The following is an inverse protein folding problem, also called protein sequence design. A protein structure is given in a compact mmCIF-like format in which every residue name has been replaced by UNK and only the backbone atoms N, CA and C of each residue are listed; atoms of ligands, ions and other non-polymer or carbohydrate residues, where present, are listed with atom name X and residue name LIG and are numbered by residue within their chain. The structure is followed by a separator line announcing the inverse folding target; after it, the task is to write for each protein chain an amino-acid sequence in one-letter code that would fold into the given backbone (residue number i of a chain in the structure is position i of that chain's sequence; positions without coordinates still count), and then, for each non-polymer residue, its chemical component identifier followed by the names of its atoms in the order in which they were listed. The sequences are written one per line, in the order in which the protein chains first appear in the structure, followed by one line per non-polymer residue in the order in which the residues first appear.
data_IF_675295984934
#
_entry.id   IF_675295984934
#
_cell.length_a   1.000
_cell.length_b   1.000
_cell.length_c   1.000
_cell.angle_alpha   90.00
_cell.angle_beta   90.00
_cell.angle_gamma   90.00
#
_symmetry.space_group_name_H-M   'P 1'
#
loop_
_entity.id
_entity.type
_entity.pdbx_description
1 polymer ?
#
# COMPACT_ATOMS: atom_id res chain seq x y z
N UNK A 1 -7.20 -16.71 -4.06
CA UNK A 1 -8.78 -16.92 -3.70
C UNK A 1 -9.80 -15.94 -4.31
N UNK A 2 -9.27 -15.02 -5.03
CA UNK A 2 -10.47 -13.88 -5.96
C UNK A 2 -9.45 -13.61 -7.48
N UNK A 3 -8.19 -14.55 -8.03
CA UNK A 3 -8.08 -14.67 -9.50
C UNK A 3 -9.14 -14.96 -10.58
N UNK A 4 -9.43 -15.78 -10.54
CA UNK A 4 -10.46 -16.56 -11.27
C UNK A 4 -11.50 -15.66 -11.68
N UNK A 5 -12.08 -14.38 -10.60
CA UNK A 5 -13.03 -13.60 -10.79
C UNK A 5 -12.80 -12.71 -11.82
N UNK A 6 -14.06 -12.77 -12.51
CA UNK A 6 -14.00 -11.92 -13.71
C UNK A 6 -15.43 -10.73 -13.08
N UNK A 7 -15.10 -10.68 -12.11
CA UNK A 7 -16.17 -9.06 -11.41
C UNK A 7 -15.53 -8.79 -10.08
N UNK A 8 -16.58 -7.39 -9.69
CA UNK A 8 -15.73 -6.66 -8.54
C UNK A 8 -16.80 -7.45 -7.55
N UNK A 9 -15.53 -8.02 -6.08
CA UNK A 9 -15.98 -9.01 -5.84
C UNK A 9 -14.95 -8.86 -4.08
N UNK A 10 -15.15 -9.10 -3.26
CA UNK A 10 -14.56 -9.28 -1.28
C UNK A 10 -15.06 -10.49 -1.23
N UNK A 11 -13.94 -10.76 -0.37
CA UNK A 11 -14.16 -12.25 0.72
C UNK A 11 -13.45 -11.56 2.09
N UNK A 12 -14.34 -11.62 3.16
CA UNK A 12 -13.62 -11.53 4.60
C UNK A 12 -12.74 -12.81 4.62
N UNK A 13 -11.86 -12.53 5.26
CA UNK A 13 -10.84 -13.20 6.04
C UNK A 13 -10.37 -13.06 7.54
N UNK A 14 -10.69 -12.26 7.96
CA UNK A 14 -10.24 -11.78 9.50
C UNK A 14 -10.45 -13.20 10.36
N UNK A 15 -11.22 -14.02 10.21
CA UNK A 15 -11.37 -15.24 11.11
C UNK A 15 -10.03 -16.06 10.96
N UNK A 16 -9.67 -16.22 9.44
CA UNK A 16 -8.45 -17.20 8.80
C UNK A 16 -6.92 -16.09 9.35
N UNK A 17 -7.00 -15.35 9.96
CA UNK A 17 -5.67 -14.85 10.11
C UNK A 17 -5.02 -15.32 11.66
N UNK A 18 -3.95 -15.24 12.01
CA UNK A 18 -3.86 -16.14 13.35
C UNK A 18 -4.03 -14.99 14.44
N UNK A 19 -4.50 -15.50 15.79
CA UNK A 19 -5.07 -14.65 17.05
C UNK A 19 -3.99 -13.21 17.33
N UNK A 20 -2.52 -13.78 16.63
CA UNK A 20 -1.79 -12.73 17.45
C UNK A 20 -1.31 -11.49 16.50
N UNK A 21 -1.73 -12.20 15.16
CA UNK A 21 -1.76 -10.87 14.30
C UNK A 21 -3.27 -9.87 14.65
N UNK A 22 -4.43 -10.84 14.48
CA UNK A 22 -5.36 -10.17 15.10
C UNK A 22 -5.51 -9.26 15.70
N UNK A 23 -4.73 -9.39 16.84
CA UNK A 23 -4.68 -8.28 17.72
C UNK A 23 -4.11 -6.94 17.35
N UNK A 24 -3.71 -6.78 16.53
CA UNK A 24 -2.63 -5.51 15.86
C UNK A 24 -3.44 -5.22 14.52
N UNK A 25 -4.49 -5.47 14.24
CA UNK A 25 -5.39 -4.88 13.14
C UNK A 25 -7.03 -4.57 13.25
N UNK A 26 -6.79 -3.51 12.76
CA UNK A 26 -7.87 -2.28 12.84
C UNK A 26 -9.36 -2.48 12.11
N UNK A 27 -9.81 -2.96 12.78
CA UNK A 27 -11.39 -3.49 11.73
C UNK A 27 -11.45 -4.92 11.04
N UNK A 28 -11.97 -4.87 10.40
CA UNK A 28 -12.58 -6.59 9.64
C UNK A 28 -11.75 -6.56 8.02
N UNK A 29 -10.76 -7.53 7.88
CA UNK A 29 -9.71 -7.94 7.04
C UNK A 29 -10.62 -8.54 5.92
N UNK A 30 -10.41 -8.36 4.59
CA UNK A 30 -11.04 -8.44 3.80
C UNK A 30 -9.98 -8.49 2.49
N UNK A 31 -10.26 -9.55 1.38
CA UNK A 31 -9.51 -9.65 0.21
C UNK A 31 -10.50 -8.94 -0.68
N UNK A 32 -10.11 -7.94 -1.24
CA UNK A 32 -10.96 -7.21 -2.23
C UNK A 32 -10.52 -6.70 -4.11
N UNK A 33 -11.46 -6.74 -4.60
CA UNK A 33 -11.15 -7.00 -6.24
C UNK A 33 -12.17 -5.59 -6.48
N UNK A 34 -11.93 -4.50 -6.71
CA UNK A 34 -12.91 -3.49 -7.17
C UNK A 34 -13.15 -3.57 -8.97
N UNK A 35 -12.08 -4.54 -9.45
CA UNK A 35 -12.05 -3.82 -10.91
C UNK A 35 -12.30 -5.47 -11.54
N UNK A 36 -12.91 -5.85 -12.55
CA UNK A 36 -12.87 -7.25 -13.06
C UNK A 36 -11.25 -7.91 -13.73
N UNK A 37 -10.15 -7.04 -14.45
CA UNK A 37 -9.50 -7.33 -14.99
C UNK A 37 -8.07 -6.47 -13.90
N UNK A 38 -8.97 -6.17 -12.68
CA UNK A 38 -7.74 -5.72 -11.44
C UNK A 38 -6.97 -6.39 -10.64
N UNK A 39 -6.14 -6.16 -9.55
CA UNK A 39 -5.29 -7.13 -8.90
C UNK A 39 -6.40 -7.55 -7.44
N UNK A 40 -5.99 -8.14 -6.79
CA UNK A 40 -7.11 -8.47 -5.60
C UNK A 40 -5.96 -7.60 -4.52
N UNK A 41 -6.81 -6.83 -3.48
CA UNK A 41 -5.91 -6.32 -2.16
C UNK A 41 -6.56 -6.23 -1.34
N UNK A 42 -5.49 -5.98 -0.05
CA UNK A 42 -6.06 -6.24 1.51
C UNK A 42 -6.96 -4.96 1.95
N UNK A 43 -8.18 -5.45 2.43
CA UNK A 43 -8.81 -4.35 2.95
C UNK A 43 -9.03 -4.27 3.88
N UNK A 44 -8.55 -3.38 5.12
CA UNK A 44 -8.82 -3.52 6.77
C UNK A 44 -10.05 -2.20 6.89
N UNK A 45 -11.47 -3.07 6.95
CA UNK A 45 -12.65 -2.24 7.17
C UNK A 45 -12.96 -2.12 8.16
N UNK A 46 -13.20 -0.22 9.17
CA UNK A 46 -13.52 -0.76 10.57
C UNK A 46 -14.66 0.04 9.87
N UNK A 47 -16.02 -0.07 10.24
CA UNK A 47 -17.03 1.04 9.58
C UNK A 47 -17.89 1.84 10.66
N UNK A 48 -18.17 2.62 10.82
CA UNK A 48 -19.10 3.21 11.65
C UNK A 48 -20.27 2.71 12.30
N UNK A 49 -20.57 2.99 13.23
CA UNK A 49 -21.70 2.44 14.27
C UNK A 49 -22.93 1.44 13.40
N UNK A 50 -23.32 2.55 12.39
CA UNK A 50 -24.53 2.45 11.38
C UNK A 50 -23.99 2.04 10.17
N UNK A 51 -23.18 1.65 10.26
CA UNK A 51 -22.41 0.85 8.64
C UNK A 51 -22.15 -0.75 8.48
N UNK A 52 -22.53 -1.00 7.47
CA UNK A 52 -21.60 -2.46 7.50
C UNK A 52 -19.92 -2.69 6.77
N UNK A 53 -19.19 -3.33 6.60
CA UNK A 53 -18.34 -3.51 5.79
C UNK A 53 -18.43 -3.05 4.50
N UNK A 54 -19.66 -3.98 3.90
CA UNK A 54 -20.03 -4.15 2.48
C UNK A 54 -20.06 -2.84 1.90
N UNK A 55 -20.99 -2.08 2.74
CA UNK A 55 -21.26 -0.78 2.40
C UNK A 55 -20.59 0.13 2.45
N UNK A 56 -19.36 0.15 3.24
CA UNK A 56 -18.48 1.21 3.10
C UNK A 56 -17.61 0.75 1.93
N UNK A 57 -17.30 -0.75 1.55
CA UNK A 57 -16.47 -1.32 0.15
C UNK A 57 -17.41 -0.87 -0.73
N UNK A 58 -18.77 -1.19 -0.93
CA UNK A 58 -19.54 -0.38 -2.03
C UNK A 58 -19.43 0.98 -2.18
N UNK A 59 -19.12 1.91 -1.32
CA UNK A 59 -19.27 3.45 -0.96
C UNK A 59 -17.84 3.59 -1.68
N UNK A 60 -17.00 3.20 -1.55
CA UNK A 60 -15.46 3.31 -2.08
C UNK A 60 -15.70 2.96 -3.31
N UNK A 61 -16.13 1.76 -4.27
CA UNK A 61 -16.59 1.76 -5.65
C UNK A 61 -17.14 2.57 -6.47
N UNK A 62 -18.11 3.36 -5.71
CA UNK A 62 -19.20 4.26 -6.37
C UNK A 62 -18.36 5.33 -6.26
N UNK A 63 -17.36 5.94 -5.32
CA UNK A 63 -17.06 7.06 -5.36
C UNK A 63 -15.70 7.86 -5.71
N UNK A 64 -14.90 6.29 -5.98
CA UNK A 64 -13.20 6.02 -6.62
C UNK A 64 -13.38 5.67 -8.08
N UNK A 65 -12.67 6.46 -8.89
CA UNK A 65 -12.18 5.92 -10.42
C UNK A 65 -11.07 5.01 -10.07
N UNK A 66 -10.68 3.95 -10.80
CA UNK A 66 -9.76 2.83 -10.55
C UNK A 66 -8.55 2.29 -11.50
N UNK A 67 -7.27 2.63 -11.17
CA UNK A 67 -6.50 2.06 -12.50
C UNK A 67 -6.11 0.80 -11.86
N UNK A 68 -6.32 -0.51 -12.64
CA UNK A 68 -5.94 -1.97 -12.22
C UNK A 68 -6.07 -2.69 -11.27
N UNK A 69 -7.67 -2.10 -10.63
CA UNK A 69 -8.17 -2.12 -9.68
C UNK A 69 -7.68 -1.42 -8.38
N UNK A 70 -6.79 -0.85 -8.38
CA UNK A 70 -6.24 -0.12 -7.60
C UNK A 70 -7.18 1.68 -7.37
N UNK A 71 -7.65 2.04 -6.37
CA UNK A 71 -8.19 3.08 -6.16
C UNK A 71 -7.17 4.57 -6.78
N UNK A 72 -8.04 5.24 -7.92
CA UNK A 72 -6.80 6.42 -8.55
C UNK A 72 -6.57 7.29 -7.43
N UNK A 73 -7.12 7.96 -7.01
CA UNK A 73 -6.93 8.63 -5.72
C UNK A 73 -5.92 8.74 -4.99
N UNK A 74 -5.61 7.06 -4.38
CA UNK A 74 -4.64 6.23 -3.87
C UNK A 74 -3.06 6.54 -4.28
N UNK A 75 -3.35 5.94 -5.94
CA UNK A 75 -1.84 6.03 -6.92
C UNK A 75 -1.46 8.12 -7.05
N UNK A 76 -2.68 8.73 -7.31
CA UNK A 76 -2.08 10.43 -7.02
C UNK A 76 -1.41 11.00 -5.74
N UNK A 77 -1.83 10.44 -4.37
CA UNK A 77 -1.09 10.51 -3.65
C UNK A 77 0.10 10.09 -3.14
N UNK A 78 0.28 8.55 -3.70
CA UNK A 78 1.26 7.69 -3.65
C UNK A 78 2.60 8.35 -4.56
N UNK A 79 2.43 9.12 -5.96
CA UNK A 79 3.39 9.42 -7.14
C UNK A 79 3.61 10.67 -6.42
N UNK A 80 2.94 11.67 -5.70
CA UNK A 80 2.81 13.07 -5.44
C UNK A 80 3.71 12.80 -3.95
N UNK A 81 3.47 11.71 -2.66
CA UNK A 81 4.29 11.60 -1.60
C UNK A 81 5.28 11.13 -1.92
N UNK A 82 6.02 10.59 -2.87
CA UNK A 82 7.50 10.35 -3.37
C UNK A 82 8.37 10.96 -3.52
N UNK A 83 9.27 10.93 -2.51
CA UNK A 83 10.59 11.17 -2.53
C UNK A 83 11.74 10.89 -3.88
N UNK A 84 11.75 11.75 -4.86
CA UNK A 84 12.57 10.93 -5.84
C UNK A 84 14.30 10.87 -5.47
N UNK A 85 15.19 10.23 -6.42
CA UNK A 85 16.46 10.24 -5.59
C UNK A 85 16.94 11.48 -5.12
N UNK A 86 16.94 12.42 -6.63
CA UNK A 86 17.53 13.68 -6.79
C UNK A 86 17.12 14.28 -4.77
N UNK A 87 15.53 14.50 -4.97
CA UNK A 87 15.09 15.27 -3.81
C UNK A 87 15.45 14.55 -2.50
N UNK A 88 15.59 13.52 -2.37
CA UNK A 88 16.81 12.69 -1.25
C UNK A 88 18.00 12.77 -1.37
N UNK A 89 18.87 13.38 -2.28
CA UNK A 89 20.57 13.28 -1.94
C UNK A 89 20.37 14.88 -2.03
N UNK A 90 19.44 15.85 -2.26
CA UNK A 90 19.55 17.09 -2.08
C UNK A 90 19.19 17.37 -0.69
N UNK A 91 18.43 16.58 -0.19
CA UNK A 91 18.23 16.89 1.82
C UNK A 91 19.06 16.48 2.29
N UNK A 92 19.48 15.29 1.29
CA UNK A 92 21.12 14.51 2.26
C UNK A 92 22.16 15.73 2.70
N UNK A 93 22.23 16.39 1.61
CA UNK A 93 23.39 17.09 1.31
C UNK A 93 23.05 18.49 1.69
N UNK A 94 21.80 19.30 1.96
CA UNK A 94 21.11 20.22 3.10
C UNK A 94 21.58 19.67 4.41
N UNK A 95 21.28 18.28 4.93
CA UNK A 95 21.34 18.13 6.27
C UNK A 95 22.54 18.14 6.67
N UNK A 96 23.67 17.52 5.48
CA UNK A 96 25.19 17.52 6.13
C UNK A 96 25.71 18.57 6.42
N UNK A 97 25.46 19.47 5.36
CA UNK A 97 25.75 21.52 5.37
C UNK A 97 25.64 22.07 6.56
N UNK A 98 24.38 21.50 7.52
CA UNK A 98 23.33 22.35 8.46
C UNK A 98 23.78 21.75 9.49
N UNK A 99 23.81 20.53 9.80
CA UNK A 99 24.48 20.02 10.94
C UNK A 99 26.12 19.45 11.17
N UNK A 100 27.02 19.51 9.74
CA UNK A 100 28.32 19.59 10.43
C UNK A 100 28.96 17.89 10.03
N UNK A 101 27.32 16.83 9.54
CA UNK A 101 27.46 15.67 9.81
C UNK A 101 28.42 15.32 8.53
N UNK A 102 29.42 14.19 9.05
CA UNK A 102 29.93 13.44 8.00
C UNK A 102 29.10 11.91 7.12
N UNK A 103 28.76 11.81 5.62
CA UNK A 103 28.14 11.24 4.99
C UNK A 103 29.54 10.03 4.88
N UNK A 104 28.97 8.35 5.96
CA UNK A 104 30.24 7.18 6.10
C UNK A 104 29.50 6.28 4.62
N UNK A 105 30.34 6.46 3.96
CA UNK A 105 30.01 5.58 2.98
C UNK A 105 29.35 4.07 3.24
N UNK A 106 28.01 2.96 2.85
CA UNK A 106 27.72 2.16 3.35
C UNK A 106 27.99 1.30 2.38
N UNK A 107 28.70 0.35 2.53
CA UNK A 107 29.37 -0.70 1.92
C UNK A 107 28.68 -1.95 1.76
N UNK A 108 27.39 -1.84 0.61
CA UNK A 108 26.52 -3.03 0.58
C UNK A 108 27.23 -3.87 -0.16
N UNK A 109 28.01 -5.13 0.66
CA UNK A 109 27.99 -6.33 -1.02
C UNK A 109 27.77 -6.73 -1.65
N UNK A 110 26.48 -6.54 -1.77
CA UNK A 110 25.25 -7.49 -2.41
C UNK A 110 25.46 -5.98 -3.92
N UNK A 111 25.11 -5.24 -3.84
CA UNK A 111 25.38 -4.21 -4.56
C UNK A 111 26.94 -4.05 -5.41
N UNK A 112 27.76 -4.39 -4.58
CA UNK A 112 29.19 -4.62 -5.26
C UNK A 112 29.67 -5.84 -5.99
N UNK A 113 28.27 -7.15 -5.65
CA UNK A 113 29.06 -8.72 -6.33
C UNK A 113 27.55 -8.60 -7.81
N UNK A 114 26.56 -8.10 -7.36
CA UNK A 114 25.20 -8.42 -7.84
C UNK A 114 24.49 -7.30 -9.09
N UNK A 115 25.46 -6.13 -8.57
CA UNK A 115 25.14 -4.92 -9.53
C UNK A 115 25.01 -5.44 -11.20
N UNK A 116 24.20 -5.33 -12.63
CA UNK A 116 22.61 -4.53 -12.09
C UNK A 116 21.82 -5.18 -11.75
N UNK A 117 22.03 -5.83 -11.77
CA UNK A 117 20.99 -6.95 -11.03
C UNK A 117 20.55 -7.47 -9.52
N UNK A 118 21.14 -6.51 -8.83
CA UNK A 118 20.42 -6.75 -6.88
C UNK A 118 19.85 -5.81 -6.36
#
# INVERSE_FOLDING_TARGET
MLEGERRACFKEIHDKISQSLRNRILGRVHVVKFSPYGFSFRADVAPAHNKSCVEVLALLRVNCTFFNGYPDLLRQVHIHAYFTPDEVLSLQSMAVKKYGLRLLPSFDIRRHILAPYG
#
